data_IF_701527824598
#
_entry.id   IF_701527824598
#
_cell.length_a   1.000
_cell.length_b   1.000
_cell.length_c   1.000
_cell.angle_alpha   90.00
_cell.angle_beta   90.00
_cell.angle_gamma   90.00
#
_symmetry.space_group_name_H-M   'P 1'
#
loop_
_entity.id
_entity.type
_entity.pdbx_description
1 polymer ?
#
# COMPACT_ATOMS: atom_id res chain seq x y z
N UNK A 1 6.23 -16.81 -38.54
CA UNK A 1 7.33 -16.17 -37.70
C UNK A 1 7.17 -16.36 -36.34
N UNK A 2 8.35 -16.65 -35.68
CA UNK A 2 8.02 -17.02 -34.22
C UNK A 2 7.84 -15.69 -33.38
N UNK A 3 7.54 -15.62 -32.38
CA UNK A 3 7.39 -14.79 -31.49
C UNK A 3 8.84 -14.86 -30.67
N UNK A 4 9.71 -13.81 -30.24
CA UNK A 4 10.98 -13.68 -29.66
C UNK A 4 11.11 -14.12 -28.08
N UNK A 5 11.78 -14.84 -27.46
CA UNK A 5 11.84 -15.04 -26.19
C UNK A 5 12.12 -14.18 -25.26
N UNK A 6 11.81 -13.77 -24.19
CA UNK A 6 12.23 -12.91 -23.09
C UNK A 6 13.28 -12.60 -22.85
N UNK A 7 13.99 -13.46 -23.10
CA UNK A 7 15.75 -13.06 -22.90
C UNK A 7 16.43 -12.59 -23.78
N UNK A 8 15.95 -13.10 -25.19
CA UNK A 8 16.32 -12.30 -26.59
C UNK A 8 15.59 -10.70 -26.29
N UNK A 9 14.80 -10.23 -25.93
CA UNK A 9 13.86 -9.09 -25.92
C UNK A 9 14.73 -8.16 -24.92
N UNK A 10 15.45 -8.84 -24.12
CA UNK A 10 16.78 -8.28 -23.35
C UNK A 10 17.62 -8.21 -23.32
N UNK A 11 18.52 -9.23 -24.15
CA UNK A 11 19.36 -8.78 -24.54
C UNK A 11 19.32 -7.84 -26.00
N UNK A 12 18.59 -7.50 -26.17
CA UNK A 12 18.49 -6.83 -28.02
C UNK A 12 18.07 -5.28 -27.05
N UNK A 13 17.76 -5.29 -25.60
CA UNK A 13 17.36 -3.86 -24.95
C UNK A 13 18.69 -3.82 -24.37
N UNK A 14 19.98 -4.54 -24.09
CA UNK A 14 20.89 -3.99 -23.73
C UNK A 14 21.62 -3.25 -24.87
N UNK A 15 21.61 -3.98 -26.15
CA UNK A 15 22.22 -3.61 -27.27
C UNK A 15 21.63 -2.24 -27.59
N UNK A 16 20.78 -1.91 -27.55
CA UNK A 16 20.50 -0.20 -27.66
C UNK A 16 20.59 0.72 -26.76
N UNK A 17 21.79 0.24 -25.53
CA UNK A 17 21.75 1.40 -24.34
C UNK A 17 20.73 1.46 -23.39
N UNK A 18 19.49 0.68 -23.30
CA UNK A 18 18.58 0.57 -22.33
C UNK A 18 19.15 -0.03 -20.99
N UNK A 19 19.82 0.34 -20.21
CA UNK A 19 20.44 -0.42 -19.21
C UNK A 19 19.03 -0.60 -18.68
N UNK A 20 19.51 -1.83 -17.71
CA UNK A 20 18.07 -2.08 -16.96
C UNK A 20 17.85 -1.27 -15.74
N UNK A 21 16.96 -0.85 -15.90
CA UNK A 21 16.74 -0.05 -14.30
C UNK A 21 17.05 -0.66 -13.17
N UNK A 22 17.97 -0.80 -12.96
CA UNK A 22 18.46 -1.35 -11.29
C UNK A 22 17.31 -0.74 -10.44
N UNK A 23 15.99 -1.28 -10.24
CA UNK A 23 15.43 -1.26 -9.24
C UNK A 23 15.62 -0.64 -8.06
N UNK A 24 16.22 0.56 -7.68
CA UNK A 24 16.91 1.17 -6.66
C UNK A 24 16.04 1.05 -5.64
N UNK A 25 16.15 -0.24 -4.35
CA UNK A 25 15.32 -0.40 -3.83
C UNK A 25 14.88 0.74 -2.99
N UNK A 26 13.52 1.10 -2.98
CA UNK A 26 13.06 2.33 -2.45
C UNK A 26 12.90 1.82 -1.17
N UNK A 27 13.35 2.82 -0.17
CA UNK A 27 13.22 2.16 1.59
C UNK A 27 11.35 2.21 1.41
N UNK A 28 11.30 1.19 2.20
CA UNK A 28 9.42 1.15 1.91
C UNK A 28 9.07 -0.32 1.06
N UNK A 29 9.72 -0.19 0.02
CA UNK A 29 9.49 -0.90 -1.09
C UNK A 29 8.95 -2.54 -1.04
N UNK A 30 10.32 -2.87 0.17
CA UNK A 30 9.98 -4.14 0.85
C UNK A 30 8.77 -4.28 2.29
N UNK A 31 8.39 -3.51 2.56
CA UNK A 31 7.41 -3.57 3.02
C UNK A 31 6.15 -3.27 2.57
N UNK A 32 5.52 -2.50 1.63
CA UNK A 32 4.68 -2.70 0.44
C UNK A 32 4.47 -4.05 -0.19
N UNK A 33 5.38 -4.66 -0.85
CA UNK A 33 5.62 -6.36 -1.03
C UNK A 33 4.91 -7.24 0.09
N UNK A 34 5.58 -6.89 0.83
CA UNK A 34 5.36 -7.54 2.38
C UNK A 34 3.43 -7.69 2.65
N UNK A 35 3.23 -6.26 2.72
CA UNK A 35 1.91 -6.07 3.01
C UNK A 35 0.90 -6.69 2.23
N UNK A 36 1.27 -6.28 0.81
CA UNK A 36 0.58 -6.95 -0.60
C UNK A 36 0.40 -8.61 -0.41
N UNK A 37 1.57 -9.28 -0.44
CA UNK A 37 1.57 -10.45 -0.01
C UNK A 37 0.59 -10.69 1.05
N UNK A 38 0.37 -10.14 2.28
CA UNK A 38 -0.15 -10.53 3.31
C UNK A 38 -1.73 -9.85 3.63
N UNK A 39 -2.36 -8.90 2.66
CA UNK A 39 -3.70 -8.58 2.83
C UNK A 39 -4.54 -9.87 2.70
N UNK A 40 -5.67 -9.34 3.86
CA UNK A 40 -6.60 -10.58 3.26
C UNK A 40 -7.68 -10.43 2.32
N UNK A 41 -7.79 -12.22 1.55
CA UNK A 41 -8.68 -12.23 0.74
C UNK A 41 -9.77 -11.00 0.24
N UNK A 42 -10.55 -10.65 1.33
CA UNK A 42 -11.15 -9.60 1.03
C UNK A 42 -11.14 -8.47 0.12
N UNK A 43 -9.85 -7.84 0.62
CA UNK A 43 -9.05 -6.94 0.63
C UNK A 43 -8.37 -7.28 -1.49
N UNK A 44 -7.58 -8.25 -1.70
CA UNK A 44 -7.33 -8.96 -2.72
C UNK A 44 -8.30 -8.84 -3.51
N UNK A 45 -9.83 -9.16 -3.06
CA UNK A 45 -10.34 -9.58 -4.71
C UNK A 45 -10.63 -7.94 -5.21
N UNK A 46 -10.58 -7.04 -4.46
CA UNK A 46 -10.68 -5.69 -5.39
C UNK A 46 -9.45 -5.01 -6.23
N UNK A 47 -8.28 -6.42 -6.78
CA UNK A 47 -7.52 -5.97 -7.47
C UNK A 47 -6.54 -4.63 -7.47
N UNK A 48 -6.81 -4.36 -6.35
CA UNK A 48 -5.76 -2.76 -6.06
C UNK A 48 -4.93 -2.94 -5.54
N UNK A 49 -3.89 -1.96 -5.74
CA UNK A 49 -2.46 -1.19 -5.35
C UNK A 49 -2.53 -0.88 -4.22
N UNK A 50 -1.07 -0.99 -3.31
CA UNK A 50 -0.91 -0.54 -1.93
C UNK A 50 -2.02 0.52 -1.53
N UNK A 51 -1.87 1.78 -1.79
CA UNK A 51 -2.51 3.27 -1.96
C UNK A 51 -3.70 2.33 -1.06
N UNK A 52 -4.42 1.90 -2.61
CA UNK A 52 -5.91 1.96 -2.37
C UNK A 52 -6.15 0.74 -1.88
N UNK A 53 -6.02 -0.26 -1.24
CA UNK A 53 -5.96 -1.29 -0.13
C UNK A 53 -5.77 -0.63 1.45
N UNK A 54 -4.52 0.08 1.82
CA UNK A 54 -4.61 0.85 2.87
C UNK A 54 -5.32 1.78 2.91
N UNK A 55 -6.12 2.71 2.18
CA UNK A 55 -7.63 3.58 1.86
C UNK A 55 -8.65 2.55 2.63
N UNK A 56 -9.11 1.23 1.62
CA UNK A 56 -10.07 0.54 1.95
C UNK A 56 -9.78 0.08 3.38
N UNK A 57 -8.75 -0.35 4.02
CA UNK A 57 -8.69 -1.15 5.38
C UNK A 57 -8.69 -0.03 6.25
N UNK A 58 -8.59 1.50 6.04
CA UNK A 58 -8.99 2.22 7.02
C UNK A 58 -10.44 2.26 6.86
N UNK A 59 -10.43 2.46 5.94
CA UNK A 59 -12.21 2.98 5.60
C UNK A 59 -12.97 1.31 6.83
N UNK A 60 -12.52 0.33 6.33
CA UNK A 60 -12.94 -0.54 7.10
C UNK A 60 -13.28 -0.58 8.54
N UNK A 61 -12.25 -0.12 9.30
CA UNK A 61 -11.49 0.04 10.47
C UNK A 61 -12.83 1.49 10.77
N UNK A 62 -12.87 2.43 10.16
CA UNK A 62 -13.74 3.59 10.46
C UNK A 62 -15.48 3.23 10.77
N UNK A 63 -15.58 2.35 9.45
CA UNK A 63 -17.33 1.75 10.24
C UNK A 63 -16.98 0.84 10.84
N UNK A 64 -16.46 -0.47 11.20
CA UNK A 64 -16.42 -0.83 12.97
C UNK A 64 -16.46 0.12 13.83
N UNK A 65 -15.64 0.88 14.19
CA UNK A 65 -15.91 2.01 14.80
C UNK A 65 -16.64 2.81 15.15
N UNK A 66 -17.84 3.47 13.94
CA UNK A 66 -18.33 4.12 14.04
C UNK A 66 -20.19 3.30 14.53
N UNK A 67 -19.85 2.42 13.76
CA UNK A 67 -20.83 1.20 14.46
C UNK A 67 -21.06 0.70 15.93
N UNK A 68 -19.71 0.59 16.36
CA UNK A 68 -19.15 0.08 17.68
C UNK A 68 -19.89 1.33 18.86
N UNK A 69 -19.76 2.60 18.20
CA UNK A 69 -19.77 4.29 18.92
C UNK A 69 -20.99 4.73 18.69
N UNK A 70 -22.02 3.98 17.86
CA UNK A 70 -23.55 4.57 17.43
C UNK A 70 -24.53 3.89 19.09
N UNK A 71 -24.11 3.47 19.89
CA UNK A 71 -24.82 3.28 20.95
C UNK A 71 -25.01 4.14 22.50
N UNK A 72 -24.07 5.24 22.06
CA UNK A 72 -24.34 6.36 23.10
C UNK A 72 -23.20 7.70 23.03
N UNK A 73 -23.25 8.42 21.88
CA UNK A 73 -23.17 9.90 22.07
C UNK A 73 -21.28 10.55 22.00
N UNK A 74 -20.50 9.62 22.67
CA UNK A 74 -18.77 9.32 22.37
C UNK A 74 -17.71 8.59 21.23
N UNK A 75 -18.08 9.19 20.80
CA UNK A 75 -17.30 8.13 20.01
C UNK A 75 -15.85 8.25 19.79
N UNK A 76 -15.22 9.43 20.21
CA UNK A 76 -14.24 9.90 20.71
C UNK A 76 -13.74 9.47 21.80
N UNK A 77 -14.51 9.33 23.26
CA UNK A 77 -14.34 9.15 24.56
C UNK A 77 -14.49 7.58 24.90
N UNK A 78 -15.03 6.56 24.04
CA UNK A 78 -15.20 5.48 23.73
C UNK A 78 -13.60 4.76 23.35
N UNK A 79 -13.64 3.35 24.17
CA UNK A 79 -12.72 3.14 23.87
C UNK A 79 -12.28 2.71 21.90
N UNK A 80 -13.71 2.19 21.50
CA UNK A 80 -13.25 2.10 19.93
C UNK A 80 -12.79 3.37 19.27
N UNK A 81 -13.64 4.36 19.29
CA UNK A 81 -13.12 5.48 18.47
C UNK A 81 -11.12 5.54 19.19
N UNK A 82 -11.17 5.39 19.98
CA UNK A 82 -9.51 5.85 20.84
C UNK A 82 -8.95 4.79 19.79
N UNK A 83 -8.91 3.69 19.41
CA UNK A 83 -9.06 2.60 18.25
C UNK A 83 -8.45 2.62 17.29
N UNK A 84 -9.92 3.50 16.73
CA UNK A 84 -9.91 3.89 15.55
C UNK A 84 -8.76 5.26 15.07
N UNK A 85 -8.22 6.14 16.02
CA UNK A 85 -7.04 7.30 16.01
C UNK A 85 -6.12 6.88 16.16
N UNK A 86 -5.53 5.19 16.72
CA UNK A 86 -4.58 4.83 16.46
C UNK A 86 -4.28 3.92 15.38
N UNK A 87 -5.50 3.41 15.12
CA UNK A 87 -5.16 3.20 13.27
C UNK A 87 -5.22 4.00 12.15
N UNK A 88 -5.96 4.96 12.42
CA UNK A 88 -5.85 5.88 11.38
C UNK A 88 -3.97 5.99 11.34
N UNK A 89 -3.63 7.10 12.60
CA UNK A 89 -2.24 7.38 12.86
C UNK A 89 -1.19 6.39 12.30
N UNK A 90 -1.30 5.42 12.49
CA UNK A 90 -0.64 3.81 11.73
C UNK A 90 -0.54 3.96 10.72
N UNK A 91 -1.80 3.85 9.60
CA UNK A 91 -1.97 3.80 8.48
C UNK A 91 -1.46 5.06 7.71
N UNK A 92 -1.68 6.25 8.33
CA UNK A 92 -1.12 7.75 7.78
C UNK A 92 0.37 7.30 8.02
N UNK A 93 1.29 6.84 9.00
CA UNK A 93 2.76 6.93 9.09
C UNK A 93 3.02 5.80 8.18
N UNK A 94 3.01 4.92 8.01
CA UNK A 94 2.72 3.60 7.11
C UNK A 94 2.97 4.40 5.70
N UNK A 95 1.85 5.24 5.39
CA UNK A 95 1.40 5.86 3.88
C UNK A 95 2.63 7.31 3.55
N UNK A 96 2.88 7.36 4.46
CA UNK A 96 3.98 8.88 4.61
C UNK A 96 5.32 8.38 4.37
N UNK A 97 5.32 6.95 5.24
CA UNK A 97 6.79 6.19 5.04
C UNK A 97 6.89 5.67 3.75
N UNK A 98 5.67 4.77 3.10
CA UNK A 98 5.71 4.60 1.20
C UNK A 98 5.62 5.75 0.48
N UNK A 99 5.36 6.80 0.49
CA UNK A 99 5.25 8.32 -0.02
C UNK A 99 6.98 9.17 0.18
N UNK A 100 7.60 8.97 0.90
CA UNK A 100 8.72 9.77 1.17
C UNK A 100 10.16 9.44 0.20
N UNK A 101 10.67 8.15 -0.61
CA UNK A 101 11.31 8.08 -1.48
C UNK A 101 10.60 9.04 -2.97
N UNK A 102 9.67 9.57 -2.92
CA UNK A 102 8.92 10.40 -4.16
C UNK A 102 8.74 11.65 -3.73
N UNK A 103 8.80 12.04 -2.76
CA UNK A 103 9.53 13.85 -2.43
C UNK A 103 11.03 13.97 -2.71
N UNK A 104 10.92 14.39 -3.79
CA UNK A 104 11.81 15.62 -4.63
C UNK A 104 12.43 16.11 -2.94
N UNK A 105 14.01 16.14 -2.59
CA UNK A 105 14.27 17.07 -1.84
C UNK A 105 14.46 18.70 -2.86
N UNK A 106 13.82 19.48 -2.21
CA UNK A 106 14.15 20.76 -3.12
C UNK A 106 15.49 21.65 -2.86
#
# INVERSE_FOLDING_TARGET
>A
MGTPSVQQLREDAVGIGFEPVERRRVEGEDLRERYLAGIGERLHAYGVGYFASRNLEVEGLCHKAILAGSDGGELFTSAAGRELLINCDDCSNEMLSALRPFVKDD
#
